data_IF_544797761620
#
_entry.id   IF_544797761620
#
_cell.length_a   1.000
_cell.length_b   1.000
_cell.length_c   1.000
_cell.angle_alpha   90.00
_cell.angle_beta   90.00
_cell.angle_gamma   90.00
#
_symmetry.space_group_name_H-M   'P 1'
#
loop_
_entity.id
_entity.type
_entity.pdbx_description
1 polymer ?
#
# COMPACT_ATOMS: atom_id res chain seq x y z
N UNK A 1 13.31 0.15 7.26
CA UNK A 1 11.96 -0.46 8.14
C UNK A 1 11.43 -1.64 7.02
N UNK A 2 10.64 -2.29 8.56
CA UNK A 2 9.81 -3.47 8.37
C UNK A 2 8.68 -3.37 8.54
N UNK A 3 7.66 -4.33 8.55
CA UNK A 3 6.34 -4.16 8.47
C UNK A 3 5.49 -3.44 9.70
N UNK A 4 6.32 -3.60 10.97
CA UNK A 4 6.18 -3.36 11.98
C UNK A 4 6.09 -1.78 12.66
N UNK A 5 7.16 -1.42 11.43
CA UNK A 5 7.31 0.45 11.67
C UNK A 5 6.32 1.39 11.07
N UNK A 6 5.33 0.17 10.13
CA UNK A 6 4.13 1.10 9.38
C UNK A 6 3.33 1.92 10.16
N UNK A 7 3.08 2.98 10.04
CA UNK A 7 1.97 3.87 10.90
C UNK A 7 0.66 3.16 11.18
N UNK A 8 0.41 2.20 10.48
CA UNK A 8 -1.22 1.43 10.21
C UNK A 8 -0.75 0.03 10.99
N UNK A 9 0.38 -0.60 10.92
CA UNK A 9 0.73 -1.83 11.71
C UNK A 9 -0.24 -2.57 12.35
N UNK A 10 -1.05 -1.84 13.56
CA UNK A 10 -1.72 -1.91 14.38
C UNK A 10 -3.38 -2.67 14.49
N UNK A 11 -3.75 -1.50 13.39
CA UNK A 11 -4.80 -1.52 12.87
C UNK A 11 -5.27 -1.82 11.16
N UNK A 12 -3.90 -2.30 10.42
CA UNK A 12 -3.89 -2.63 9.07
C UNK A 12 -4.97 -3.56 8.56
N UNK A 13 -5.71 -3.82 8.25
CA UNK A 13 -6.95 -5.24 8.11
C UNK A 13 -6.19 -6.02 6.74
N UNK A 14 -5.21 -5.36 6.08
CA UNK A 14 -4.36 -5.44 4.69
C UNK A 14 -3.79 -7.51 4.81
N UNK A 15 -3.88 -8.15 4.14
CA UNK A 15 -3.93 -9.85 4.44
C UNK A 15 -2.19 -9.74 3.33
N UNK A 16 -1.80 -8.44 2.39
CA UNK A 16 -0.92 -8.67 1.36
C UNK A 16 -0.33 -7.25 1.75
N UNK A 17 0.59 -7.26 2.54
CA UNK A 17 1.60 -5.89 2.74
C UNK A 17 2.56 -5.79 2.26
N UNK A 18 2.91 -4.68 0.94
CA UNK A 18 4.20 -4.90 0.77
C UNK A 18 5.78 -4.72 1.78
N UNK A 19 5.56 -4.47 2.52
CA UNK A 19 6.56 -4.17 3.98
C UNK A 19 6.99 -5.34 4.56
N UNK A 20 6.11 -6.36 4.25
CA UNK A 20 5.62 -7.56 4.93
C UNK A 20 6.72 -8.87 4.22
N UNK A 21 7.78 -8.94 4.38
CA UNK A 21 8.80 -9.87 3.98
C UNK A 21 8.83 -11.22 3.19
N UNK A 22 7.69 -11.46 3.99
CA UNK A 22 6.43 -12.60 3.59
C UNK A 22 5.38 -12.49 2.70
N UNK A 23 5.25 -11.52 2.10
CA UNK A 23 3.81 -11.30 1.69
C UNK A 23 3.65 -11.98 -0.03
N UNK A 24 4.82 -12.82 -0.08
CA UNK A 24 4.67 -14.01 -1.76
C UNK A 24 4.12 -15.01 -0.94
N UNK A 25 3.88 -15.39 0.18
CA UNK A 25 3.23 -16.60 0.93
C UNK A 25 1.82 -16.65 1.39
N UNK A 26 1.92 -14.99 1.14
CA UNK A 26 0.36 -14.82 1.39
C UNK A 26 -0.79 -14.82 0.60
N UNK A 27 -1.84 -15.14 0.95
CA UNK A 27 -2.90 -15.00 0.10
C UNK A 27 -4.03 -14.20 -0.41
N UNK A 28 -4.46 -13.40 -1.44
CA UNK A 28 -5.09 -12.54 -1.24
C UNK A 28 -6.77 -12.73 -1.83
N UNK A 29 -7.56 -12.42 -0.82
CA UNK A 29 -9.23 -13.49 -1.26
C UNK A 29 -9.73 -11.97 -1.95
N UNK A 30 -10.87 -12.35 -2.94
CA UNK A 30 -11.88 -11.55 -3.28
C UNK A 30 -12.11 -10.12 -2.42
N UNK A 31 -12.41 -9.48 -1.98
CA UNK A 31 -13.36 -8.63 -0.98
C UNK A 31 -12.40 -8.40 0.07
N UNK A 32 -10.93 -9.29 0.12
CA UNK A 32 -10.11 -8.53 1.18
C UNK A 32 -9.85 -7.19 0.95
N UNK A 33 -9.84 -5.81 1.93
CA UNK A 33 -9.00 -4.94 2.17
C UNK A 33 -7.42 -4.96 1.40
N UNK A 34 -6.98 -4.00 0.58
CA UNK A 34 -5.96 -3.85 -0.02
C UNK A 34 -4.98 -2.65 0.68
N UNK A 35 -3.95 -2.97 1.12
CA UNK A 35 -3.12 -2.45 1.38
C UNK A 35 -2.98 -1.00 1.24
N UNK A 36 -3.26 -0.17 2.51
CA UNK A 36 -3.62 1.33 2.15
C UNK A 36 -2.58 1.93 1.00
N UNK A 37 -1.05 1.71 1.26
CA UNK A 37 0.21 1.97 0.43
C UNK A 37 0.25 1.57 -0.84
N UNK A 38 -0.10 0.33 -1.42
CA UNK A 38 -0.09 0.20 -2.26
C UNK A 38 -1.33 1.19 -3.25
N UNK A 39 -2.73 1.38 -2.57
CA UNK A 39 -3.36 2.20 -3.03
C UNK A 39 -3.22 3.67 -3.50
N UNK A 40 -2.21 4.08 -2.55
CA UNK A 40 -1.46 5.74 -2.71
C UNK A 40 -0.68 5.73 -3.83
N UNK A 41 -0.06 4.42 -3.44
CA UNK A 41 1.47 4.53 -4.46
C UNK A 41 1.28 4.89 -6.19
N UNK A 42 -0.12 4.22 -6.74
CA UNK A 42 -0.48 4.00 -7.73
C UNK A 42 -1.26 5.28 -8.17
N UNK A 43 -1.18 6.30 -7.58
CA UNK A 43 -2.24 7.68 -7.94
C UNK A 43 -0.85 8.36 -8.40
N UNK A 44 -1.60 9.79 -8.95
CA UNK A 44 -1.38 11.01 -9.17
C UNK A 44 0.10 11.32 -7.55
N UNK A 45 1.02 12.33 -7.98
CA UNK A 45 1.82 12.07 -6.44
C UNK A 45 1.87 11.00 -5.63
N UNK A 46 2.07 9.87 -5.63
CA UNK A 46 1.53 8.39 -4.86
C UNK A 46 3.24 8.79 -4.50
N UNK A 47 3.83 8.53 -4.99
CA UNK A 47 5.55 8.57 -4.63
C UNK A 47 6.03 9.13 -3.48
N UNK A 48 5.95 10.60 -3.73
CA UNK A 48 5.87 11.59 -2.73
C UNK A 48 4.94 11.89 -1.73
N UNK A 49 3.68 10.97 -1.82
CA UNK A 49 2.77 11.29 -0.23
C UNK A 49 3.19 9.75 0.30
N UNK A 50 4.27 8.78 -0.65
CA UNK A 50 4.44 7.47 0.47
C UNK A 50 5.51 8.41 1.27
N UNK A 51 6.65 8.81 0.49
CA UNK A 51 7.70 9.43 0.90
C UNK A 51 7.39 10.38 2.28
N UNK A 52 6.62 11.49 2.16
CA UNK A 52 6.03 12.16 3.66
C UNK A 52 5.18 11.09 4.43
N UNK A 53 5.00 10.11 4.62
CA UNK A 53 4.32 9.43 5.01
C UNK A 53 4.96 8.28 5.70
N UNK A 54 5.90 7.76 5.41
CA UNK A 54 6.54 6.42 5.74
C UNK A 54 8.06 6.53 5.39
N UNK A 55 8.29 7.69 5.26
CA UNK A 55 9.97 7.55 5.09
C UNK A 55 10.47 7.04 3.60
N UNK A 56 11.83 7.71 3.03
CA UNK A 56 12.24 7.12 2.10
C UNK A 56 12.17 5.47 1.71
N UNK A 57 12.52 5.13 2.74
CA UNK A 57 13.19 3.34 2.76
C UNK A 57 12.19 2.47 2.11
N UNK A 58 10.82 2.95 2.96
CA UNK A 58 9.51 2.26 3.08
C UNK A 58 8.71 2.97 1.91
N UNK A 59 8.65 4.06 1.29
CA UNK A 59 8.31 4.25 0.13
C UNK A 59 9.20 3.52 -0.96
N UNK A 60 10.71 3.66 -1.09
CA UNK A 60 11.12 2.59 -1.93
C UNK A 60 10.85 1.30 -2.29
N UNK A 61 10.74 0.27 -0.36
CA UNK A 61 9.90 -0.91 -0.70
C UNK A 61 8.72 -0.93 -1.08
N UNK A 62 7.69 -0.37 -1.02
CA UNK A 62 6.41 0.06 -1.90
C UNK A 62 6.43 -0.30 -2.88
N UNK A 63 7.07 1.43 -3.58
CA UNK A 63 7.25 1.40 -5.02
C UNK A 63 7.61 -0.27 -5.78
N UNK A 64 9.16 -0.80 -5.46
CA UNK A 64 9.71 -2.00 -5.79
C UNK A 64 8.68 -3.64 -5.88
N UNK A 65 8.11 -3.16 -4.51
CA UNK A 65 7.27 -4.68 -4.24
C UNK A 65 5.97 -4.35 -5.12
N UNK A 66 5.47 -2.76 -6.16
CA UNK A 66 3.97 -3.15 -6.69
C UNK A 66 4.32 -4.13 -7.85
N UNK A 67 5.18 -4.32 -8.60
CA UNK A 67 5.42 -4.63 -10.36
C UNK A 67 4.86 -6.23 -9.91
N UNK A 68 5.57 -7.01 -8.75
CA UNK A 68 5.45 -8.13 -8.70
C UNK A 68 4.09 -8.31 -7.77
N UNK A 69 3.83 -7.67 -7.00
CA UNK A 69 2.13 -7.96 -5.91
C UNK A 69 1.17 -7.92 -7.81
N UNK A 70 1.21 -6.76 -8.37
CA UNK A 70 0.03 -6.66 -9.14
C UNK A 70 0.03 -7.88 -10.01
N UNK A 71 1.41 -8.47 -10.24
CA UNK A 71 1.63 -9.81 -11.73
C UNK A 71 1.00 -11.14 -10.60
N UNK A 72 1.86 -11.37 -9.10
CA UNK A 72 0.78 -12.38 -8.80
C UNK A 72 -0.35 -12.44 -8.48
N UNK A 73 -0.91 -11.06 -7.85
CA UNK A 73 -2.43 -10.91 -7.24
C UNK A 73 -3.03 -10.04 -8.56
N UNK A 74 -3.64 -10.90 -9.19
CA UNK A 74 -4.71 -10.43 -9.93
C UNK A 74 -5.97 -9.46 -9.42
N UNK A 75 -6.52 -10.24 -8.38
CA UNK A 75 -7.45 -9.11 -7.67
C UNK A 75 -6.83 -8.17 -7.34
N UNK A 76 -5.87 -7.39 -6.79
CA UNK A 76 -4.90 -6.64 -6.25
C UNK A 76 -4.78 -5.73 -7.90
N UNK A 77 -4.28 -6.30 -8.73
CA UNK A 77 -4.44 -5.48 -9.53
C UNK A 77 -5.23 -4.52 -10.31
N UNK A 78 -6.58 -5.24 -10.49
CA UNK A 78 -8.07 -4.77 -10.82
C UNK A 78 -8.38 -3.79 -9.86
N UNK A 79 -7.67 -3.83 -8.08
CA UNK A 79 -8.38 -2.96 -7.19
C UNK A 79 -7.42 -1.67 -7.16
N UNK A 80 -6.15 -1.59 -7.63
CA UNK A 80 -5.33 -1.06 -7.75
C UNK A 80 -5.44 0.24 -9.02
N UNK A 81 -5.51 -0.52 -10.31
CA UNK A 81 -5.81 0.31 -11.61
C UNK A 81 -7.20 0.94 -11.06
N UNK A 82 -8.39 0.37 -10.66
CA UNK A 82 -9.22 1.77 -9.97
C UNK A 82 -9.25 2.93 -9.04
N UNK A 83 -8.01 2.89 -8.21
CA UNK A 83 -7.20 3.54 -7.07
C UNK A 83 -6.10 4.96 -7.73
N UNK A 84 -6.03 4.29 -9.21
CA UNK A 84 -5.56 5.59 -9.87
C UNK A 84 -6.48 6.07 -10.54
N UNK A 85 -7.58 5.80 -10.70
CA UNK A 85 -8.42 6.82 -11.34
C UNK A 85 -8.93 8.23 -10.25
N UNK A 86 -8.47 8.18 -8.93
CA UNK A 86 -8.80 8.88 -8.12
C UNK A 86 -7.89 9.27 -7.42
N UNK A 87 -7.98 10.75 -6.62
CA UNK A 87 -7.56 11.27 -5.85
C UNK A 87 -6.95 10.66 -4.45
N UNK A 88 -5.61 11.48 -4.28
CA UNK A 88 -5.41 10.79 -2.99
C UNK A 88 -6.15 10.65 -1.96
N UNK A 89 -6.18 10.19 -0.92
CA UNK A 89 -7.12 10.22 0.66
C UNK A 89 -6.26 10.90 1.62
N UNK A 90 -5.10 10.82 1.54
CA UNK A 90 -4.03 11.37 2.49
C UNK A 90 -4.04 12.41 2.11
N UNK A 91 -3.50 12.88 1.02
CA UNK A 91 -3.52 14.67 0.57
C UNK A 91 -4.36 15.52 1.11
N UNK A 92 -5.28 14.48 0.81
CA UNK A 92 -6.41 15.34 1.14
C UNK A 92 -6.49 15.92 2.52
N UNK A 93 -5.79 15.66 3.25
CA UNK A 93 -5.70 16.22 5.01
C UNK A 93 -6.72 15.66 6.04
N UNK A 94 -7.15 14.20 5.37
CA UNK A 94 -7.44 13.02 6.23
C UNK A 94 -6.53 12.36 7.06
N UNK A 95 -6.45 12.73 8.51
CA UNK A 95 -5.58 12.22 9.49
C UNK A 95 -5.34 10.69 9.37
N UNK A 96 -4.53 10.04 9.14
CA UNK A 96 -3.72 8.36 9.03
C UNK A 96 -5.01 8.12 10.69
N UNK A 97 -6.08 7.62 10.94
CA UNK A 97 -6.21 7.15 11.77
C UNK A 97 -5.23 6.24 12.28
N UNK A 98 -4.82 6.50 13.80
CA UNK A 98 -3.70 5.11 13.91
C UNK A 98 -2.04 6.10 14.12
N UNK A 99 -1.59 7.17 13.94
CA UNK A 99 -0.79 7.70 14.18
C UNK A 99 -0.91 8.28 16.05
#
# INVERSE_FOLDING_TARGET
MSAHECPRWETCPANVCPLDADWRKRSHLKGEPVCLWLREVVKPDGDAILRASLGDDAAAKVVAALPAIVDTYGTLRRALKRASQHGSRVASGRKLRGA
#
